data_IF_445753220782
#
_entry.id   IF_445753220782
#
_cell.length_a   1.000
_cell.length_b   1.000
_cell.length_c   1.000
_cell.angle_alpha   90.00
_cell.angle_beta   90.00
_cell.angle_gamma   90.00
#
_symmetry.space_group_name_H-M   'P 1'
#
loop_
_entity.id
_entity.type
_entity.pdbx_description
1 polymer ?
#
# COMPACT_ATOMS: atom_id res chain seq x y z
N UNK A 1 -8.47 -33.72 -12.17
CA UNK A 1 -6.46 -33.46 -11.69
C UNK A 1 -6.72 -33.10 -10.39
N UNK A 2 -7.26 -31.76 -9.79
CA UNK A 2 -7.17 -31.24 -8.92
C UNK A 2 -8.23 -31.46 -7.83
N UNK A 3 -9.78 -31.71 -8.86
CA UNK A 3 -10.42 -31.86 -8.14
C UNK A 3 -11.14 -33.43 -8.31
N UNK A 4 -10.13 -34.38 -8.68
CA UNK A 4 -9.93 -35.25 -8.53
C UNK A 4 -8.97 -36.06 -7.49
N UNK A 5 -8.40 -35.40 -6.46
CA UNK A 5 -8.01 -35.82 -5.30
C UNK A 5 -6.24 -36.56 -5.81
N UNK A 6 -5.79 -36.38 -6.93
CA UNK A 6 -4.76 -37.26 -7.29
C UNK A 6 -3.33 -36.33 -7.36
N UNK A 7 -3.15 -35.10 -6.19
CA UNK A 7 -2.45 -34.36 -6.07
C UNK A 7 -2.37 -33.98 -4.51
N UNK A 8 -1.33 -34.00 -3.61
CA UNK A 8 -1.35 -33.00 -2.79
C UNK A 8 -2.03 -31.65 -2.44
N UNK A 9 -1.50 -31.23 -3.35
CA UNK A 9 -2.51 -29.65 -3.58
C UNK A 9 -3.66 -29.41 -4.16
N UNK A 10 -4.15 -28.53 -2.87
CA UNK A 10 -5.46 -28.21 -3.00
C UNK A 10 -5.88 -27.01 -4.01
N UNK A 11 -7.41 -26.63 -3.92
CA UNK A 11 -7.57 -25.72 -4.53
C UNK A 11 -7.08 -24.17 -4.09
N UNK A 12 -6.84 -24.27 -2.49
CA UNK A 12 -6.23 -23.36 -2.04
C UNK A 12 -5.16 -22.82 -1.62
N UNK A 13 -4.39 -23.75 -2.29
CA UNK A 13 -2.72 -23.75 -2.73
C UNK A 13 -2.26 -23.03 -4.03
N UNK A 14 -3.60 -22.88 -5.32
CA UNK A 14 -3.50 -22.31 -6.59
C UNK A 14 -3.48 -20.66 -6.13
N UNK A 15 -2.55 -20.77 -6.43
CA UNK A 15 -2.23 -18.96 -6.82
C UNK A 15 -3.01 -18.21 -7.38
N UNK A 16 -3.88 -18.67 -8.57
CA UNK A 16 -4.45 -18.35 -9.36
C UNK A 16 -5.92 -19.51 -9.97
N UNK A 17 -7.05 -19.40 -8.92
CA UNK A 17 -8.18 -20.27 -9.58
C UNK A 17 -8.78 -19.52 -10.69
N UNK A 18 -9.23 -19.40 -11.13
CA UNK A 18 -10.01 -18.26 -12.22
C UNK A 18 -11.86 -18.15 -11.79
N UNK A 19 -11.65 -17.14 -11.13
CA UNK A 19 -13.11 -16.91 -10.58
C UNK A 19 -13.39 -15.67 -10.39
N UNK A 20 -13.74 -15.56 -12.14
CA UNK A 20 -14.59 -14.15 -12.41
C UNK A 20 -16.20 -14.30 -11.50
N UNK A 21 -16.39 -13.52 -10.94
CA UNK A 21 -17.18 -13.05 -10.25
C UNK A 21 -18.17 -11.69 -10.71
N UNK A 22 -19.34 -11.33 -11.26
CA UNK A 22 -19.71 -10.42 -11.44
C UNK A 22 -19.86 -9.58 -10.61
N UNK A 23 -19.36 -8.57 -10.77
CA UNK A 23 -19.53 -6.90 -9.92
C UNK A 23 -20.80 -6.79 -9.64
N UNK A 24 -21.24 -6.48 -8.41
CA UNK A 24 -22.62 -5.82 -8.06
C UNK A 24 -22.41 -4.68 -7.36
N UNK A 25 -22.53 -3.44 -8.75
CA UNK A 25 -22.69 -2.17 -8.18
C UNK A 25 -23.84 -2.06 -7.68
N UNK A 26 -23.61 -1.38 -5.97
CA UNK A 26 -24.57 -0.95 -4.99
C UNK A 26 -24.38 0.53 -4.84
N UNK A 27 -25.38 1.31 -4.98
CA UNK A 27 -24.82 2.88 -4.64
C UNK A 27 -24.51 2.72 -3.11
N UNK A 28 -22.90 3.44 -3.31
CA UNK A 28 -22.80 3.85 -1.81
C UNK A 28 -23.61 5.23 -1.40
N UNK A 29 -24.74 5.49 -0.32
CA UNK A 29 -24.85 6.28 -0.03
C UNK A 29 -23.93 7.20 1.45
N UNK A 30 -22.75 8.44 0.26
CA UNK A 30 -21.87 8.88 1.17
C UNK A 30 -22.49 10.14 0.11
N UNK A 31 -22.97 11.20 1.34
CA UNK A 31 -22.95 12.38 0.67
C UNK A 31 -21.46 12.99 0.61
N UNK A 32 -21.02 12.74 -0.28
CA UNK A 32 -19.84 13.95 -0.89
C UNK A 32 -19.59 15.17 -0.10
N UNK A 33 -18.87 15.20 0.72
CA UNK A 33 -18.38 16.75 1.08
C UNK A 33 -17.95 17.25 -0.24
N UNK A 34 -18.33 18.41 -0.73
CA UNK A 34 -17.47 18.93 -1.85
C UNK A 34 -16.35 19.42 -1.38
N UNK A 35 -15.27 18.74 -0.83
CA UNK A 35 -14.15 19.08 -0.84
C UNK A 35 -14.05 19.92 -2.27
N UNK A 36 -12.94 21.24 -1.73
CA UNK A 36 -12.64 22.16 -2.92
C UNK A 36 -10.80 21.21 -3.24
N UNK A 37 -11.37 21.35 -4.80
CA UNK A 37 -9.65 20.35 -4.89
C UNK A 37 -9.19 21.05 -5.70
N UNK A 38 -9.24 22.37 -6.40
CA UNK A 38 -8.28 22.96 -7.17
C UNK A 38 -7.21 23.35 -6.81
N UNK A 39 -6.21 22.37 -7.73
CA UNK A 39 -4.80 22.64 -7.92
C UNK A 39 -4.54 21.05 -7.22
N UNK A 40 -5.71 20.31 -7.29
CA UNK A 40 -5.08 18.97 -6.54
C UNK A 40 -5.79 17.59 -7.45
N UNK A 41 -6.52 17.95 -8.79
CA UNK A 41 -6.99 17.27 -10.21
C UNK A 41 -5.64 16.25 -10.14
N UNK A 42 -6.04 15.52 -11.13
CA UNK A 42 -5.41 14.27 -11.87
C UNK A 42 -5.25 15.29 -12.73
N UNK A 43 -5.87 16.58 -13.46
CA UNK A 43 -5.23 17.28 -14.71
C UNK A 43 -3.96 17.86 -14.75
N UNK A 44 -4.06 18.53 -13.13
CA UNK A 44 -2.94 19.36 -12.43
C UNK A 44 -1.45 18.30 -12.47
N UNK A 45 -1.86 16.99 -11.83
CA UNK A 45 -0.91 16.22 -11.72
C UNK A 45 0.06 15.84 -12.93
N UNK A 46 -0.74 15.87 -13.88
CA UNK A 46 -0.11 15.49 -15.50
C UNK A 46 0.64 16.40 -16.22
N UNK A 47 0.30 17.79 -15.56
CA UNK A 47 1.03 18.95 -16.01
C UNK A 47 1.93 19.44 -15.27
N UNK A 48 2.66 18.82 -14.01
CA UNK A 48 3.03 18.74 -13.23
C UNK A 48 4.27 17.90 -13.31
N UNK A 49 3.72 16.55 -14.04
CA UNK A 49 4.26 15.32 -14.27
C UNK A 49 5.42 15.42 -15.69
N UNK A 50 4.64 16.54 -16.65
CA UNK A 50 5.49 16.55 -17.78
C UNK A 50 6.33 18.03 -17.83
N UNK A 51 6.70 18.06 -16.68
CA UNK A 51 7.86 19.20 -16.07
C UNK A 51 8.58 18.45 -14.92
N UNK A 52 8.36 17.60 -14.24
CA UNK A 52 8.71 16.91 -13.50
C UNK A 52 9.09 15.59 -13.38
N UNK A 53 9.62 15.01 -14.15
CA UNK A 53 10.29 13.93 -14.26
C UNK A 53 10.98 12.96 -12.66
N UNK A 54 9.76 12.84 -11.79
CA UNK A 54 10.34 12.62 -10.35
C UNK A 54 9.41 11.15 -9.86
N UNK A 55 9.69 10.46 -9.39
CA UNK A 55 8.85 9.40 -8.87
C UNK A 55 7.55 9.87 -7.93
N UNK A 56 6.53 9.60 -8.10
CA UNK A 56 5.42 10.18 -7.32
C UNK A 56 4.70 9.06 -6.47
N UNK A 57 5.09 8.75 -5.45
CA UNK A 57 4.19 7.37 -4.50
C UNK A 57 3.06 7.54 -4.81
N UNK A 58 2.33 6.35 -4.57
CA UNK A 58 0.54 6.38 -5.05
C UNK A 58 0.20 5.54 -3.61
N UNK A 59 -0.31 6.61 -2.73
CA UNK A 59 -1.44 6.22 -1.61
C UNK A 59 -2.29 5.51 -1.66
N UNK A 60 -2.89 4.42 -1.27
CA UNK A 60 -4.16 3.27 -1.07
C UNK A 60 -4.95 2.72 -0.26
N UNK A 61 -5.45 2.46 0.19
CA UNK A 61 -6.43 1.61 1.50
C UNK A 61 -6.77 0.38 0.94
N UNK A 62 -6.42 -0.72 1.66
CA UNK A 62 -7.04 -1.94 1.35
C UNK A 62 -7.54 -2.86 2.66
N UNK A 63 -8.31 -2.49 2.29
CA UNK A 63 -9.75 -3.49 3.17
C UNK A 63 -9.83 -4.87 3.58
N UNK A 64 -9.80 -5.24 4.75
CA UNK A 64 -10.15 -6.27 5.07
C UNK A 64 -11.33 -7.34 4.88
N UNK A 65 -11.69 -7.95 5.66
CA UNK A 65 -13.12 -8.04 5.95
C UNK A 65 -14.54 -7.10 6.10
N UNK A 66 -15.12 -7.13 5.58
CA UNK A 66 -16.21 -5.79 5.41
C UNK A 66 -16.76 -6.13 6.99
N UNK A 67 -16.56 -6.97 8.04
CA UNK A 67 -16.85 -6.54 9.31
C UNK A 67 -15.47 -6.17 10.27
N UNK A 68 -14.34 -6.30 9.53
CA UNK A 68 -13.07 -5.64 10.04
C UNK A 68 -12.89 -4.06 9.64
N UNK A 69 -12.78 -3.04 10.90
CA UNK A 69 -12.82 -2.25 10.70
C UNK A 69 -11.37 -1.25 10.42
N UNK A 70 -10.30 -2.48 10.63
CA UNK A 70 -8.99 -2.18 10.86
C UNK A 70 -8.94 -2.20 8.81
N UNK A 71 -7.74 -1.16 8.51
CA UNK A 71 -7.18 -1.67 6.96
C UNK A 71 -5.98 -1.00 6.99
N UNK A 72 -5.06 -1.49 5.88
CA UNK A 72 -4.21 -1.49 5.65
C UNK A 72 -4.26 0.11 4.87
N UNK A 73 -3.45 1.25 5.17
CA UNK A 73 -3.00 1.95 4.20
C UNK A 73 -1.45 1.63 3.99
N UNK A 74 -1.53 1.86 1.99
CA UNK A 74 -0.31 1.57 1.44
C UNK A 74 0.47 2.79 0.40
N UNK A 75 1.75 2.54 0.67
CA UNK A 75 2.28 4.04 -0.30
C UNK A 75 3.40 2.86 -1.09
N UNK A 76 3.10 3.46 -2.41
CA UNK A 76 3.50 2.76 -3.08
C UNK A 76 4.62 3.43 -4.22
N UNK A 77 5.79 2.87 -4.69
CA UNK A 77 6.45 3.52 -5.21
C UNK A 77 7.25 2.90 -6.70
N UNK A 78 6.56 3.89 -7.88
CA UNK A 78 6.06 2.68 -9.15
C UNK A 78 7.41 2.12 -9.89
N UNK A 79 8.26 3.07 -9.62
CA UNK A 79 9.51 2.58 -9.90
C UNK A 79 10.30 1.60 -9.69
N UNK A 80 10.36 1.55 -8.54
CA UNK A 80 11.42 0.60 -7.64
C UNK A 80 10.05 -0.62 -7.12
N UNK A 81 9.06 -0.36 -7.40
CA UNK A 81 7.84 -1.63 -6.92
C UNK A 81 7.70 -1.56 -5.61
N UNK A 82 8.64 -0.95 -4.60
CA UNK A 82 8.44 -0.95 -2.95
C UNK A 82 7.22 -0.42 -2.69
N UNK A 83 6.93 -1.19 -1.86
CA UNK A 83 5.51 -0.69 -1.42
C UNK A 83 5.92 -0.80 0.51
N UNK A 84 5.53 0.35 0.83
CA UNK A 84 5.07 0.21 2.38
C UNK A 84 3.75 -0.04 2.67
N UNK A 85 3.62 -0.90 3.81
CA UNK A 85 2.33 -0.50 4.60
C UNK A 85 2.01 -0.49 6.00
N UNK A 86 0.77 0.11 6.52
CA UNK A 86 0.73 0.49 7.63
C UNK A 86 -0.86 0.56 7.53
N UNK A 87 -0.91 -0.18 9.52
CA UNK A 87 -2.20 -0.57 9.64
C UNK A 87 -3.00 0.12 10.69
N UNK A 88 -3.83 0.79 9.97
CA UNK A 88 -4.84 1.78 10.47
C UNK A 88 -6.40 1.09 11.49
N UNK A 89 -6.09 1.49 12.65
CA UNK A 89 -7.36 0.99 13.35
C UNK A 89 -8.84 1.19 12.21
N UNK A 90 -9.04 2.33 12.07
CA UNK A 90 -10.55 2.67 11.17
C UNK A 90 -10.06 3.43 9.78
N UNK A 91 -10.89 2.97 8.51
CA UNK A 91 -10.91 3.99 7.63
C UNK A 91 -11.20 5.62 7.85
N UNK A 92 -10.40 6.31 8.30
CA UNK A 92 -10.83 7.65 8.28
C UNK A 92 -9.52 8.34 8.33
N UNK A 93 -10.27 9.87 7.95
CA UNK A 93 -9.06 10.76 7.59
C UNK A 93 -7.84 10.96 8.80
N UNK A 94 -8.80 10.98 9.57
CA UNK A 94 -7.80 11.19 11.29
C UNK A 94 -6.74 10.15 11.30
N UNK A 95 -7.28 9.37 11.24
CA UNK A 95 -5.99 7.94 11.03
C UNK A 95 -5.11 7.65 10.01
N UNK A 96 -5.35 8.40 8.70
CA UNK A 96 -4.52 8.48 7.83
C UNK A 96 -3.67 9.62 7.78
N UNK A 97 -4.11 10.78 8.51
CA UNK A 97 -3.26 12.21 9.07
C UNK A 97 -2.39 11.57 9.95
N UNK A 98 -2.66 10.95 10.83
CA UNK A 98 -2.01 10.44 11.96
C UNK A 98 -1.03 9.27 11.68
N UNK A 99 -1.03 8.37 10.53
CA UNK A 99 -0.05 7.78 10.01
C UNK A 99 0.70 8.21 9.43
N UNK A 100 0.52 9.45 8.86
CA UNK A 100 1.57 10.33 8.04
C UNK A 100 2.13 10.98 9.07
N UNK A 101 2.04 11.30 10.09
CA UNK A 101 2.49 12.28 11.23
C UNK A 101 3.48 11.14 11.64
N UNK A 102 3.09 10.22 12.17
CA UNK A 102 4.29 8.69 12.61
C UNK A 102 5.01 9.01 11.62
N UNK A 103 4.70 9.07 10.68
CA UNK A 103 6.07 8.21 9.17
C UNK A 103 7.05 9.57 9.17
N UNK A 104 6.51 11.05 9.00
CA UNK A 104 6.99 12.29 9.21
C UNK A 104 8.01 12.64 10.78
N UNK A 105 7.85 11.69 11.52
CA UNK A 105 8.66 11.88 12.67
C UNK A 105 9.50 10.39 12.80
N UNK A 106 8.93 9.71 11.91
CA UNK A 106 10.66 8.35 12.14
C UNK A 106 11.66 8.57 10.93
N UNK A 107 10.84 9.67 9.45
CA UNK A 107 11.97 10.05 8.74
C UNK A 107 12.79 11.23 8.83
N UNK A 108 11.60 11.99 9.87
CA UNK A 108 12.53 14.04 9.78
C UNK A 108 11.94 14.72 8.83
N UNK A 109 10.94 15.66 8.88
CA UNK A 109 11.10 16.65 7.76
C UNK A 109 11.68 16.81 6.36
N UNK A 110 13.05 16.92 6.49
CA UNK A 110 13.46 16.86 4.81
C UNK A 110 13.57 15.84 4.25
N UNK A 111 13.57 14.33 5.17
CA UNK A 111 14.05 13.14 3.89
C UNK A 111 12.62 12.92 3.95
N UNK A 112 11.57 13.40 4.62
CA UNK A 112 10.09 12.89 4.06
C UNK A 112 9.69 13.73 3.14
N UNK A 113 10.09 15.47 3.24
CA UNK A 113 9.58 15.82 1.63
C UNK A 113 10.88 15.47 0.56
N UNK A 114 11.66 14.84 0.56
CA UNK A 114 12.72 14.29 -0.57
C UNK A 114 12.26 12.97 -1.02
N UNK A 115 11.48 12.09 -0.24
CA UNK A 115 10.57 10.99 -0.61
C UNK A 115 9.67 10.64 -0.83
N UNK A 116 8.41 11.96 -0.26
CA UNK A 116 7.12 12.11 -0.59
C UNK A 116 6.77 13.79 -0.78
N UNK A 117 7.71 14.31 -1.58
CA UNK A 117 7.35 16.08 -2.04
C UNK A 117 5.55 15.99 -2.66
N UNK A 118 5.46 14.61 -3.55
CA UNK A 118 4.08 14.61 -4.08
C UNK A 118 3.46 13.08 -3.68
N UNK A 119 2.16 13.17 -3.12
CA UNK A 119 1.42 11.87 -3.64
C UNK A 119 0.14 11.45 -4.14
N UNK A 120 0.06 10.53 -4.84
CA UNK A 120 -1.41 10.44 -5.72
C UNK A 120 -2.02 9.36 -5.14
N UNK A 121 -3.73 10.01 -4.57
CA UNK A 121 -4.48 8.87 -3.92
C UNK A 121 -5.54 9.11 -4.81
N UNK A 122 -6.36 8.09 -4.33
CA UNK A 122 -7.92 7.83 -5.13
C UNK A 122 -8.70 9.16 -4.42
N UNK A 123 -9.93 9.43 -4.71
CA UNK A 123 -11.20 10.03 -4.37
C UNK A 123 -12.30 9.59 -3.20
N UNK A 124 -11.59 8.83 -2.49
CA UNK A 124 -12.38 8.00 -1.61
C UNK A 124 -12.20 8.69 -0.29
N UNK A 125 -13.10 8.60 0.63
CA UNK A 125 -13.56 9.40 1.78
C UNK A 125 -12.18 9.75 2.69
N UNK A 126 -11.66 8.06 2.95
CA UNK A 126 -10.56 8.78 3.54
C UNK A 126 -9.38 9.62 3.60
N UNK A 127 -9.16 10.50 2.23
CA UNK A 127 -8.31 11.21 1.88
C UNK A 127 -8.97 12.30 1.76
N UNK A 128 -10.43 12.90 2.67
CA UNK A 128 -11.15 13.55 2.23
C UNK A 128 -10.19 15.40 3.19
N UNK A 129 -9.30 14.73 3.93
CA UNK A 129 -8.46 15.87 5.11
C UNK A 129 -6.80 16.14 3.89
N UNK A 130 -7.14 17.03 3.19
CA UNK A 130 -6.19 17.72 2.38
C UNK A 130 -5.02 18.05 3.05
N UNK A 131 -5.66 19.34 3.82
CA UNK A 131 -4.96 20.08 4.47
C UNK A 131 -4.23 18.93 5.66
N UNK A 132 -5.08 18.74 6.88
CA UNK A 132 -3.92 17.36 7.45
C UNK A 132 -3.34 16.67 6.88
N UNK A 133 -3.40 15.87 5.69
CA UNK A 133 -2.48 15.25 5.07
C UNK A 133 -1.44 16.23 4.51
N UNK A 134 -1.06 17.05 4.06
CA UNK A 134 -0.24 18.45 3.38
C UNK A 134 0.08 18.63 4.70
N UNK A 135 -0.15 19.17 5.37
CA UNK A 135 0.29 19.48 6.71
C UNK A 135 1.38 19.20 7.40
N UNK A 136 2.72 19.60 7.89
CA UNK A 136 4.29 19.21 8.57
C UNK A 136 3.59 19.23 9.64
N UNK A 137 4.11 18.16 10.81
CA UNK A 137 4.32 18.24 12.35
C UNK A 137 5.25 19.48 12.85
N UNK A 138 5.97 19.76 11.70
CA UNK A 138 7.13 20.65 12.09
C UNK A 138 6.60 22.77 11.92
N UNK A 139 5.28 22.25 11.50
CA UNK A 139 5.18 23.78 10.49
C UNK A 139 5.12 23.95 9.31
N UNK A 140 4.52 24.52 8.45
CA UNK A 140 4.09 24.42 6.99
C UNK A 140 3.67 23.48 6.78
N UNK A 141 4.27 22.68 5.20
CA UNK A 141 3.85 21.56 4.35
C UNK A 141 4.98 20.52 4.63
N UNK A 142 4.27 19.30 4.81
CA UNK A 142 5.55 18.29 4.05
C UNK A 142 5.34 17.25 2.83
N UNK A 143 3.97 17.68 2.52
CA UNK A 143 4.10 17.61 0.92
C UNK A 143 2.96 17.72 0.37
N UNK A 144 2.71 17.73 -1.29
CA UNK A 144 1.53 17.82 -1.72
C UNK A 144 0.35 16.56 -2.44
N UNK A 145 -0.61 16.66 -2.51
CA UNK A 145 -1.37 15.45 -2.59
C UNK A 145 -2.37 16.11 -3.85
N UNK A 146 -2.26 14.53 -5.00
CA UNK A 146 -3.19 14.77 -6.18
C UNK A 146 -4.07 13.82 -5.76
N UNK A 147 -5.30 13.53 -6.71
CA UNK A 147 -6.69 13.00 -6.72
C UNK A 147 -6.41 12.33 -7.85
N UNK A 148 -6.95 11.14 -8.12
CA UNK A 148 -7.34 10.41 -9.32
C UNK A 148 -8.42 10.68 -9.52
N UNK A 149 -9.16 10.70 -10.82
CA UNK A 149 -10.42 11.23 -11.37
C UNK A 149 -11.21 9.66 -11.09
N UNK A 150 -12.38 9.97 -10.39
CA UNK A 150 -13.99 9.01 -10.20
C UNK A 150 -13.79 7.91 -11.24
N UNK A 151 -13.76 6.40 -10.72
CA UNK A 151 -13.86 6.20 -12.05
C UNK A 151 -12.63 5.32 -12.86
N UNK A 152 -11.41 5.61 -12.67
CA UNK A 152 -10.26 5.65 -13.92
C UNK A 152 -9.07 4.65 -12.71
N UNK A 153 -9.28 3.54 -12.19
CA UNK A 153 -8.55 2.67 -11.65
C UNK A 153 -7.05 2.34 -12.70
N UNK A 154 -7.36 2.96 -13.74
CA UNK A 154 -6.26 2.66 -14.11
C UNK A 154 -5.28 4.27 -14.10
N UNK A 155 -5.02 4.94 -13.55
CA UNK A 155 -4.44 6.15 -12.57
C UNK A 155 -3.63 5.70 -11.84
N UNK A 156 -3.79 4.54 -11.41
CA UNK A 156 -2.71 4.14 -9.95
C UNK A 156 -2.47 2.77 -10.54
N UNK A 157 -2.34 2.15 -12.27
CA UNK A 157 -2.65 0.72 -12.08
C UNK A 157 -1.19 -0.17 -12.06
N UNK A 158 -0.17 0.34 -11.13
CA UNK A 158 1.39 -0.23 -10.83
C UNK A 158 0.21 -0.96 -9.47
N UNK A 159 -0.61 0.13 -8.35
CA UNK A 159 -0.93 -0.42 -7.23
C UNK A 159 -1.46 -1.78 -7.18
N UNK A 160 -2.37 -2.30 -8.26
CA UNK A 160 -3.01 -3.51 -8.28
C UNK A 160 -2.13 -4.87 -8.49
N UNK A 161 -1.22 -5.23 -8.93
CA UNK A 161 -0.12 -6.47 -8.78
C UNK A 161 0.40 -6.40 -7.96
N UNK A 162 0.96 -5.02 -7.30
CA UNK A 162 1.27 -5.01 -6.19
C UNK A 162 0.69 -5.33 -4.60
N UNK A 163 -0.48 -4.98 -4.42
CA UNK A 163 -1.41 -5.33 -3.90
C UNK A 163 -2.08 -7.03 -3.53
N UNK A 164 -1.96 -7.90 -5.20
CA UNK A 164 -1.56 -9.09 -5.35
C UNK A 164 -0.66 -9.83 -4.58
N UNK A 165 0.09 -9.13 -3.90
CA UNK A 165 1.31 -10.20 -2.84
C UNK A 165 1.26 -10.09 -1.62
N UNK A 166 0.25 -9.07 -1.45
CA UNK A 166 -0.61 -8.39 -0.43
C UNK A 166 -1.48 -9.58 0.10
N UNK A 167 -2.17 -9.91 -1.24
CA UNK A 167 -3.56 -10.83 -0.80
C UNK A 167 -3.19 -12.59 -1.10
N UNK A 168 -1.78 -12.49 -1.18
CA UNK A 168 -1.10 -13.82 -1.26
C UNK A 168 -1.16 -14.34 -0.13
N UNK A 169 -0.88 -13.40 0.99
CA UNK A 169 -0.76 -13.60 2.57
C UNK A 169 -1.84 -13.21 3.45
N UNK A 170 -2.62 -12.03 2.96
CA UNK A 170 -3.78 -12.15 4.26
C UNK A 170 -4.60 -11.88 2.53
N UNK A 171 -5.53 -12.73 2.68
CA UNK A 171 -6.90 -13.32 2.15
C UNK A 171 -7.77 -12.46 1.98
N UNK A 172 -8.20 -11.77 0.75
CA UNK A 172 -9.34 -10.97 0.73
C UNK A 172 -10.09 -12.02 1.78
N UNK A 173 -11.44 -10.56 2.26
CA UNK A 173 -12.39 -10.87 3.55
C UNK A 173 -12.06 -11.48 4.76
N UNK A 174 -10.46 -11.97 4.94
CA UNK A 174 -9.76 -11.48 6.16
C UNK A 174 -10.21 -10.70 6.92
N UNK A 175 -10.31 -10.42 8.49
CA UNK A 175 -9.78 -9.15 9.36
C UNK A 175 -8.74 -8.92 9.32
N UNK A 176 -8.36 -7.77 10.01
CA UNK A 176 -7.12 -7.23 10.05
C UNK A 176 -6.80 -6.87 10.94
N UNK A 177 -7.48 -6.53 12.36
CA UNK A 177 -7.49 -6.65 13.27
C UNK A 177 -6.39 -7.39 14.48
N UNK A 178 -6.83 -8.83 13.97
CA UNK A 178 -5.55 -9.49 14.50
C UNK A 178 -4.14 -9.37 14.63
N UNK A 179 -3.82 -8.38 13.61
CA UNK A 179 -2.73 -7.94 13.02
C UNK A 179 -1.99 -6.56 13.64
N UNK A 180 -0.60 -6.83 14.14
CA UNK A 180 0.02 -5.71 14.64
C UNK A 180 0.78 -5.17 13.75
N UNK A 181 1.38 -3.82 13.58
CA UNK A 181 2.76 -2.95 12.62
C UNK A 181 3.28 -4.13 12.38
N UNK A 182 4.27 -4.53 13.05
CA UNK A 182 4.92 -5.98 13.17
C UNK A 182 4.28 -6.78 12.32
N UNK A 183 3.60 -7.87 12.55
CA UNK A 183 3.26 -8.57 11.78
C UNK A 183 2.78 -8.21 10.00
N UNK A 184 2.95 -6.96 9.57
CA UNK A 184 2.38 -5.91 8.52
C UNK A 184 4.00 -5.54 7.83
N UNK A 185 4.79 -5.28 8.79
CA UNK A 185 6.54 -4.89 8.24
C UNK A 185 6.93 -6.21 7.91
N UNK A 186 6.77 -7.63 8.78
CA UNK A 186 7.34 -8.45 8.87
C UNK A 186 6.83 -9.03 7.16
N UNK A 187 5.53 -9.04 6.72
CA UNK A 187 4.95 -9.33 5.39
C UNK A 187 5.47 -8.60 4.09
N UNK A 188 5.71 -7.10 4.56
CA UNK A 188 6.03 -6.25 3.47
C UNK A 188 7.45 -6.56 2.99
N UNK A 189 8.53 -6.84 4.44
CA UNK A 189 9.72 -7.09 4.08
C UNK A 189 9.71 -8.59 2.85
N UNK A 190 9.26 -9.90 3.23
CA UNK A 190 9.11 -10.79 2.54
C UNK A 190 8.71 -10.45 1.42
N UNK A 191 7.30 -9.63 1.03
CA UNK A 191 7.02 -8.96 -0.17
C UNK A 191 8.27 -7.84 -1.26
N UNK A 192 8.65 -7.14 -0.12
CA UNK A 192 9.74 -6.58 -1.03
C UNK A 192 11.30 -6.93 -1.36
N UNK A 193 11.46 -8.51 -0.82
CA UNK A 193 12.73 -9.04 -1.02
C UNK A 193 12.34 -9.78 -2.10
N UNK A 194 11.29 -10.47 -2.37
CA UNK A 194 10.82 -11.22 -3.64
C UNK A 194 11.28 -10.65 -4.81
N UNK A 195 12.21 -10.94 -5.46
CA UNK A 195 12.40 -10.98 -7.01
C UNK A 195 11.49 -11.01 -8.12
N UNK A 196 11.56 -10.07 -8.65
CA UNK A 196 10.54 -9.81 -9.77
C UNK A 196 11.06 -9.75 -10.81
N UNK A 197 10.57 -10.61 -12.34
CA UNK A 197 10.52 -10.23 -13.50
C UNK A 197 10.98 -9.04 -14.40
N UNK A 198 10.17 -8.17 -13.91
CA UNK A 198 9.77 -6.83 -14.41
C UNK A 198 10.81 -5.85 -14.01
N UNK A 199 11.60 -6.61 -12.53
CA UNK A 199 12.87 -5.27 -11.85
C UNK A 199 13.82 -6.13 -12.55
N UNK A 200 14.20 -7.07 -13.78
CA UNK A 200 15.13 -7.55 -14.38
C UNK A 200 16.17 -8.69 -13.82
N UNK A 201 14.80 -9.53 -13.12
CA UNK A 201 15.59 -10.40 -11.23
C UNK A 201 16.14 -9.54 -9.92
N UNK A 202 15.86 -8.12 -10.17
CA UNK A 202 15.93 -7.49 -8.89
C UNK A 202 14.85 -7.60 -8.23
N UNK A 203 14.86 -7.55 -6.78
CA UNK A 203 13.54 -7.28 -5.78
C UNK A 203 13.33 -5.88 -5.70
N UNK A 204 12.14 -5.21 -5.29
CA UNK A 204 11.69 -4.13 -4.72
C UNK A 204 13.05 -3.23 -3.85
N UNK A 205 13.36 -4.37 -2.59
CA UNK A 205 14.54 -3.56 -1.85
C UNK A 205 15.35 -3.47 -2.34
N UNK A 206 16.05 -4.50 -2.90
CA UNK A 206 17.62 -4.25 -3.74
C UNK A 206 17.24 -2.74 -4.32
N UNK A 207 16.05 -2.52 -5.74
CA UNK A 207 15.91 -0.97 -6.33
C UNK A 207 16.26 0.20 -5.14
N UNK A 208 15.14 -0.57 -3.94
CA UNK A 208 14.80 1.26 -3.13
C UNK A 208 16.69 1.32 -2.63
N UNK A 209 17.32 0.31 -2.04
CA UNK A 209 18.28 0.72 -1.43
C UNK A 209 19.54 0.88 -2.24
N UNK A 210 19.57 0.68 -3.76
CA UNK A 210 20.25 1.72 -5.11
C UNK A 210 19.51 2.86 -4.85
N UNK A 211 18.49 3.13 -5.06
CA UNK A 211 17.98 4.55 -5.50
C UNK A 211 17.69 5.65 -4.17
N UNK A 212 17.32 5.11 -3.59
CA UNK A 212 16.82 6.12 -2.48
C UNK A 212 17.70 6.18 -1.20
N UNK A 213 17.88 7.49 -0.67
CA UNK A 213 19.03 7.86 0.68
C UNK A 213 18.33 6.70 1.42
N UNK A 214 20.12 6.27 1.98
CA UNK A 214 20.38 5.27 2.70
C UNK A 214 19.65 5.16 4.12
N UNK A 215 19.14 6.27 4.58
CA UNK A 215 18.57 6.37 6.15
C UNK A 215 17.11 6.50 5.43
N UNK A 216 16.50 6.32 4.69
CA UNK A 216 14.93 5.96 3.84
C UNK A 216 15.10 5.05 4.78
N UNK A 217 15.86 3.60 4.04
CA UNK A 217 15.77 2.38 4.42
C UNK A 217 15.64 1.71 5.66
N UNK A 218 16.51 2.55 6.59
CA UNK A 218 17.43 2.31 7.86
C UNK A 218 16.11 2.71 8.69
N UNK A 219 15.63 4.04 8.85
CA UNK A 219 14.57 4.82 9.79
C UNK A 219 13.26 4.07 9.72
N UNK A 220 13.12 3.61 8.45
CA UNK A 220 11.84 2.55 8.19
C UNK A 220 12.01 1.06 8.64
N UNK A 221 13.35 0.94 9.39
CA UNK A 221 13.77 -0.38 9.57
C UNK A 221 12.61 -1.37 8.54
N UNK A 222 13.46 -1.51 7.44
CA UNK A 222 13.36 -2.18 5.94
C UNK A 222 14.30 -3.39 6.21
N UNK A 223 13.81 -4.96 5.84
CA UNK A 223 14.78 -5.44 6.29
C UNK A 223 14.54 -6.56 4.43
N UNK A 224 16.05 -7.07 4.88
CA UNK A 224 16.17 -7.98 2.96
C UNK A 224 15.98 -9.16 3.99
N UNK A 225 14.86 -10.08 3.19
CA UNK A 225 14.64 -11.29 3.12
C UNK A 225 16.10 -12.29 2.56
N UNK A 226 16.43 -12.99 2.69
CA UNK A 226 16.88 -14.09 1.82
C UNK A 226 16.25 -14.84 1.03
N UNK A 227 16.58 -14.94 -0.59
CA UNK A 227 15.55 -15.95 -1.09
C UNK A 227 14.52 -17.17 -1.03
N UNK A 228 15.89 -17.56 -0.13
CA UNK A 228 15.25 -18.95 0.48
C UNK A 228 14.48 -18.82 1.59
N UNK A 229 14.13 -17.89 2.44
CA UNK A 229 13.40 -17.62 3.65
C UNK A 229 12.74 -16.93 3.18
N UNK A 230 12.08 -16.25 1.69
CA UNK A 230 10.98 -15.67 1.85
C UNK A 230 9.63 -16.64 1.31
N UNK A 231 8.72 -16.18 2.05
CA UNK A 231 7.13 -17.00 2.45
C UNK A 231 6.13 -15.63 1.87
N UNK A 232 5.51 -16.52 0.65
CA UNK A 232 4.03 -15.58 0.14
C UNK A 232 2.56 -15.64 0.80
N UNK A 233 3.07 -17.22 1.35
CA UNK A 233 1.50 -17.71 1.79
C UNK A 233 1.02 -17.23 2.75
N UNK A 234 -0.41 -17.47 2.98
CA UNK A 234 -0.73 -17.45 4.98
C UNK A 234 0.09 -17.79 5.88
N UNK A 235 0.96 -18.75 5.53
CA UNK A 235 1.65 -19.51 6.69
C UNK A 235 2.41 -18.15 7.33
N UNK A 236 2.88 -17.22 6.70
CA UNK A 236 3.95 -16.52 7.28
C UNK A 236 3.01 -15.89 8.59
N UNK A 237 2.03 -15.22 8.69
CA UNK A 237 1.58 -14.79 9.92
C UNK A 237 0.82 -15.37 10.25
N UNK A 238 0.53 -16.78 10.02
CA UNK A 238 0.34 -17.88 11.59
C UNK A 238 1.19 -18.22 12.46
N UNK A 239 0.41 -17.70 13.41
CA UNK A 239 0.99 -17.30 14.69
C UNK A 239 0.78 -18.97 15.41
N UNK A 240 1.80 -19.55 15.33
CA UNK A 240 2.01 -20.66 16.21
C UNK A 240 1.22 -20.91 16.92
N UNK A 241 0.02 -21.48 16.89
CA UNK A 241 -0.99 -22.21 18.35
C UNK A 241 0.51 -22.71 19.56
N UNK A 242 0.67 -21.73 20.05
CA UNK A 242 1.02 -22.30 21.62
C UNK A 242 0.53 -23.23 22.43
N UNK A 243 -0.08 -24.10 22.52
CA UNK A 243 -0.35 -25.47 22.72
C UNK A 243 0.25 -25.89 23.72
N UNK A 244 -0.19 -24.95 24.95
CA UNK A 244 -0.08 -25.63 26.38
C UNK A 244 -0.49 -24.89 27.43
#
# INVERSE_FOLDING_TARGET
MINSCELEARNIDLRNAVKRRQRQKRPKDYKSMKVIKDGHKYEDYLKFKECNPIEIPQMDCIEGSKDSKAVLLTLFFPITRLQLAFILEEQTSENVVACLDMLEEILGTELFKEMFPYIITDNSHEFADIDGMQRSINGGDRCFIYFCEPNHPEQKGGCEKNHEFIRYVIKKETSLEPYSQADISLMMDHINSYKRKELHGKSPYELAKLMYPKDFTNLLGLEEIPPNDIILPPKLLKKSDSSN
#
